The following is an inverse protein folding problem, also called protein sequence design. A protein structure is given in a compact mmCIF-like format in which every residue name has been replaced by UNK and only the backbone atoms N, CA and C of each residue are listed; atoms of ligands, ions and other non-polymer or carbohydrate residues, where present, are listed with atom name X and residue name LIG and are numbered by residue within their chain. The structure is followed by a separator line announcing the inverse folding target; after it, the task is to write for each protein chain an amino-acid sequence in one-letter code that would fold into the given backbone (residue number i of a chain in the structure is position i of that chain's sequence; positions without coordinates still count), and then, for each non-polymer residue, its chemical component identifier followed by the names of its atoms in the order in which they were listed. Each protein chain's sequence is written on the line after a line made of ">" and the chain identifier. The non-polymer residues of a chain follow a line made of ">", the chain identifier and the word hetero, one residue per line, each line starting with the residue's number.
data_IF_122746168451
#
_entry.id   IF_122746168451
#
_cell.length_a   1.000
_cell.length_b   1.000
_cell.length_c   1.000
_cell.angle_alpha   90.00
_cell.angle_beta   90.00
_cell.angle_gamma   90.00
#
_symmetry.space_group_name_H-M   'P 1'
#
loop_
_entity.id
_entity.type
_entity.pdbx_description
1 polymer ?
#
# COMPACT_ATOMS: atom_id res chain seq x y z
N UNK A 1 -26.99 0.53 -9.88
CA UNK A 1 -26.37 1.03 -8.87
C UNK A 1 -25.53 2.54 -9.52
N UNK A 2 -25.95 3.41 -8.56
CA UNK A 2 -24.94 4.66 -8.39
C UNK A 2 -23.36 4.57 -8.43
N UNK A 3 -22.78 5.33 -9.05
CA UNK A 3 -21.31 5.32 -9.29
C UNK A 3 -20.61 5.28 -8.13
N UNK A 4 -21.24 6.15 -7.14
CA UNK A 4 -21.48 5.68 -5.17
C UNK A 4 -21.54 4.84 -5.09
N UNK A 5 -22.13 3.98 -4.89
CA UNK A 5 -22.00 2.73 -4.79
C UNK A 5 -21.23 1.51 -5.27
N UNK A 6 -20.42 2.02 -5.99
CA UNK A 6 -19.62 1.12 -6.88
C UNK A 6 -18.00 1.34 -5.94
N UNK A 7 -18.09 2.58 -5.73
CA UNK A 7 -16.82 3.48 -4.68
C UNK A 7 -16.85 2.80 -3.45
N UNK A 8 -17.94 2.67 -2.25
CA UNK A 8 -18.39 2.33 -1.36
C UNK A 8 -17.99 1.12 -1.50
N UNK A 9 -18.09 0.03 -2.19
CA UNK A 9 -18.34 -1.34 -2.83
C UNK A 9 -16.78 -1.77 -2.59
N UNK A 10 -15.71 -0.83 -3.49
CA UNK A 10 -14.49 -1.46 -3.71
C UNK A 10 -14.06 -1.10 -2.71
N UNK A 11 -14.28 0.09 -1.79
CA UNK A 11 -13.52 0.17 -0.56
C UNK A 11 -13.94 -0.37 0.54
N UNK A 12 -14.80 -0.81 0.44
CA UNK A 12 -15.48 -1.96 1.48
C UNK A 12 -14.48 -3.44 1.24
N UNK A 13 -14.60 -3.92 -0.29
CA UNK A 13 -14.22 -5.19 -0.18
C UNK A 13 -12.76 -5.15 -0.07
N UNK A 14 -12.04 -3.56 -0.08
CA UNK A 14 -10.24 -4.15 0.05
C UNK A 14 -10.40 -4.02 1.24
N UNK A 15 -10.99 -2.84 2.58
CA UNK A 15 -10.96 -3.24 3.57
C UNK A 15 -11.06 -4.48 4.49
N UNK A 16 -11.72 -5.04 3.60
CA UNK A 16 -11.85 -7.00 4.39
C UNK A 16 -11.02 -7.81 3.85
N UNK A 17 -10.48 -7.43 2.28
CA UNK A 17 -9.46 -8.20 1.63
C UNK A 17 -7.91 -7.74 2.08
N UNK A 18 -7.71 -6.46 2.81
CA UNK A 18 -6.59 -6.05 2.69
C UNK A 18 -5.44 -6.01 1.47
N UNK A 19 -5.92 -6.67 0.31
CA UNK A 19 -5.54 -6.88 -1.17
C UNK A 19 -6.03 -6.14 -1.99
N UNK A 20 -5.51 -4.54 -2.72
CA UNK A 20 -6.14 -4.02 -3.83
C UNK A 20 -5.86 -4.76 -5.03
N UNK A 21 -4.73 -5.33 -5.09
CA UNK A 21 -4.49 -6.60 -6.07
C UNK A 21 -5.37 -7.34 -6.77
N UNK A 22 -5.75 -8.31 -5.28
CA UNK A 22 -6.66 -9.65 -5.46
C UNK A 22 -7.94 -8.53 -5.63
N UNK A 23 -8.23 -7.87 -5.38
CA UNK A 23 -10.13 -7.30 -5.56
C UNK A 23 -9.52 -6.49 -6.84
N UNK A 24 -8.89 -6.17 -7.15
CA UNK A 24 -8.66 -5.52 -8.57
C UNK A 24 -8.92 -6.57 -9.69
N UNK A 25 -7.79 -7.14 -9.63
CA UNK A 25 -7.88 -8.57 -10.52
C UNK A 25 -9.30 -9.63 -10.32
N UNK A 26 -9.97 -9.71 -9.16
CA UNK A 26 -11.42 -10.02 -9.29
C UNK A 26 -12.26 -9.19 -10.35
N UNK A 27 -12.24 -7.67 -10.19
CA UNK A 27 -13.31 -6.97 -10.85
C UNK A 27 -12.93 -7.24 -12.25
N UNK A 28 -11.31 -7.43 -12.35
CA UNK A 28 -11.29 -7.45 -14.34
C UNK A 28 -11.55 -8.52 -14.73
N UNK A 29 -11.75 -9.68 -13.83
CA UNK A 29 -12.12 -10.91 -13.89
C UNK A 29 -14.11 -11.20 -14.55
N UNK A 30 -14.18 -10.42 -13.57
CA UNK A 30 -15.70 -10.15 -13.54
C UNK A 30 -16.37 -9.26 -14.93
N UNK A 31 -15.55 -8.35 -14.99
CA UNK A 31 -15.99 -7.24 -16.24
C UNK A 31 -15.16 -8.80 -17.70
N UNK A 32 -14.10 -9.59 -17.46
CA UNK A 32 -14.25 -10.20 -18.96
C UNK A 32 -15.05 -11.49 -18.63
N UNK A 33 -16.01 -11.98 -17.57
CA UNK A 33 -16.87 -13.14 -17.63
C UNK A 33 -18.61 -12.26 -18.40
N UNK A 34 -18.49 -11.03 -17.99
CA UNK A 34 -19.43 -10.24 -18.58
C UNK A 34 -20.76 -10.35 -17.31
N UNK A 35 -19.77 -10.73 -16.26
CA UNK A 35 -21.10 -10.23 -14.92
C UNK A 35 -21.05 -8.81 -14.44
N UNK A 36 -19.62 -8.19 -14.71
CA UNK A 36 -19.67 -6.74 -14.55
C UNK A 36 -19.84 -5.46 -15.96
N UNK A 37 -20.22 -4.82 -15.56
CA UNK A 37 -20.34 -3.73 -16.56
C UNK A 37 -18.71 -2.57 -16.85
N UNK A 38 -18.61 -2.22 -17.15
CA UNK A 38 -17.33 -1.19 -17.29
C UNK A 38 -17.75 -0.17 -16.22
N UNK A 39 -18.16 0.70 -16.41
CA UNK A 39 -18.48 1.66 -16.02
C UNK A 39 -18.73 1.99 -14.25
N UNK A 40 -19.33 0.36 -14.05
CA UNK A 40 -19.13 -0.37 -12.85
C UNK A 40 -17.76 -0.19 -12.13
N UNK A 41 -17.20 -1.27 -12.86
CA UNK A 41 -16.01 -2.35 -12.73
C UNK A 41 -15.15 -0.80 -12.17
N UNK A 42 -14.87 0.48 -13.16
CA UNK A 42 -13.80 1.37 -12.96
C UNK A 42 -14.52 2.09 -11.27
N UNK A 43 -16.14 2.39 -11.12
CA UNK A 43 -16.26 3.13 -10.22
C UNK A 43 -15.70 2.22 -8.95
N UNK A 44 -15.52 0.59 -9.09
CA UNK A 44 -15.62 -0.37 -7.86
C UNK A 44 -13.70 -0.26 -7.84
N UNK A 45 -12.63 -0.29 -8.75
CA UNK A 45 -11.74 0.02 -8.89
C UNK A 45 -11.10 1.16 -8.12
N UNK A 46 -12.00 2.71 -8.40
CA UNK A 46 -11.21 3.72 -7.35
C UNK A 46 -11.82 3.79 -6.00
N UNK A 47 -13.05 2.66 -5.46
CA UNK A 47 -12.68 2.32 -4.01
C UNK A 47 -12.09 1.26 -4.14
N UNK A 48 -11.33 0.85 -4.45
CA UNK A 48 -10.23 -0.03 -4.27
C UNK A 48 -8.91 0.76 -4.08
N UNK A 49 -8.58 1.71 -4.92
CA UNK A 49 -7.91 2.78 -4.07
C UNK A 49 -8.08 3.42 -3.28
N UNK A 50 -8.96 3.76 -2.48
CA UNK A 50 -9.32 4.49 -1.51
C UNK A 50 -8.94 3.40 -0.26
N UNK A 51 -9.80 2.16 -0.95
CA UNK A 51 -9.07 1.11 0.33
C UNK A 51 -8.02 0.64 0.78
N UNK A 52 -7.15 1.24 0.21
CA UNK A 52 -5.83 0.65 0.51
C UNK A 52 -5.00 1.86 0.87
N UNK A 53 -5.30 3.16 1.49
CA UNK A 53 -5.24 3.83 2.57
C UNK A 53 -5.02 3.36 3.39
N UNK A 54 -5.90 2.47 4.12
CA UNK A 54 -6.64 1.82 5.65
C UNK A 54 -6.04 1.12 5.70
N UNK A 55 -5.05 0.21 4.71
CA UNK A 55 -3.90 -0.85 5.42
C UNK A 55 -2.16 0.00 5.90
N UNK A 56 -2.17 1.57 4.75
CA UNK A 56 -1.40 2.24 5.26
C UNK A 56 -1.43 2.92 6.74
N UNK A 57 -3.06 3.29 7.13
CA UNK A 57 -3.35 3.86 8.21
C UNK A 57 -3.11 2.77 9.24
N UNK A 58 -2.99 1.74 9.34
CA UNK A 58 -3.11 0.45 10.28
C UNK A 58 -1.65 0.25 10.83
N UNK A 59 -0.87 0.39 9.50
CA UNK A 59 0.64 -0.19 9.70
C UNK A 59 1.10 1.24 10.67
N UNK A 60 0.54 2.57 10.29
CA UNK A 60 1.29 3.68 10.89
C UNK A 60 1.27 3.97 12.30
N UNK A 61 0.51 3.00 12.96
CA UNK A 61 0.20 3.26 14.57
C UNK A 61 1.68 2.09 14.82
N UNK A 62 2.07 2.99 16.19
CA UNK A 62 2.57 2.56 17.19
C UNK A 62 2.55 1.65 17.71
N UNK A 63 1.93 0.05 17.87
CA UNK A 63 1.72 -0.09 18.13
C UNK A 63 2.95 -1.91 19.17
N UNK A 64 3.83 -1.49 19.13
CA UNK A 64 5.22 -2.30 19.08
C UNK A 64 5.04 -2.71 20.93
N UNK A 65 4.69 -2.48 21.49
CA UNK A 65 4.34 -2.97 22.77
C UNK A 65 3.61 -3.29 23.28
N UNK A 66 2.09 -3.83 22.05
CA UNK A 66 1.35 -4.34 22.15
C UNK A 66 1.27 -5.66 21.51
N UNK A 67 2.51 -5.67 20.29
CA UNK A 67 2.94 -7.31 19.72
C UNK A 67 2.80 -8.31 20.12
N UNK A 68 3.70 -8.75 21.02
CA UNK A 68 3.72 -9.60 22.12
C UNK A 68 2.57 -10.40 23.49
N UNK A 69 1.88 -9.21 24.02
CA UNK A 69 0.76 -9.25 23.80
C UNK A 69 -0.96 -9.85 22.79
N UNK A 70 -0.56 -9.63 21.76
CA UNK A 70 -1.21 -9.63 20.58
C UNK A 70 -1.59 -11.27 20.29
N UNK A 71 0.19 -11.60 19.83
CA UNK A 71 0.46 -12.77 19.48
C UNK A 71 0.19 -13.61 20.45
N UNK A 72 0.58 -13.55 22.05
CA UNK A 72 0.04 -14.72 22.73
C UNK A 72 -1.65 -14.92 22.87
N UNK A 73 -2.30 -13.79 22.95
CA UNK A 73 -3.41 -14.09 22.72
C UNK A 73 -4.16 -14.47 21.25
N UNK A 74 -3.67 -14.04 20.64
CA UNK A 74 -3.88 -14.86 19.03
C UNK A 74 -3.56 -16.42 19.12
N UNK A 75 -2.41 -16.83 19.58
CA UNK A 75 -1.92 -18.20 19.56
C UNK A 75 -2.81 -18.62 20.92
N UNK A 76 -3.34 -18.20 21.98
CA UNK A 76 -3.90 -18.97 22.78
C UNK A 76 -5.37 -19.47 22.49
N UNK A 77 -6.03 -18.25 21.86
CA UNK A 77 -6.95 -18.29 21.04
C UNK A 77 -7.33 -19.55 20.19
N UNK A 78 -6.31 -19.60 19.18
CA UNK A 78 -6.14 -20.40 18.41
C UNK A 78 -6.26 -21.52 18.61
N UNK A 79 -5.58 -22.07 19.72
CA UNK A 79 -4.80 -23.38 20.18
C UNK A 79 -5.95 -23.66 21.24
N UNK A 80 -6.60 -22.72 22.25
CA UNK A 80 -7.48 -23.36 22.90
C UNK A 80 -8.97 -23.18 22.48
N UNK A 81 -9.66 -22.57 21.20
CA UNK A 81 -10.67 -23.28 20.85
C UNK A 81 -11.07 -23.87 20.49
N UNK A 82 -12.21 -24.62 20.82
CA UNK A 82 -12.85 -25.55 20.30
C UNK A 82 -14.22 -25.55 18.68
N UNK A 83 -14.11 -24.01 18.82
CA UNK A 83 -15.37 -23.49 17.49
C UNK A 83 -14.68 -23.15 16.91
N UNK A 84 -14.52 -23.71 15.25
CA UNK A 84 -14.11 -22.91 14.21
C UNK A 84 -14.08 -21.48 14.35
N UNK A 85 -15.22 -20.69 14.43
CA UNK A 85 -15.16 -19.14 14.11
C UNK A 85 -14.39 -18.31 15.32
N UNK A 86 -13.60 -19.09 17.07
CA UNK A 86 -12.99 -18.95 17.78
C UNK A 86 -11.32 -18.81 17.31
N UNK A 87 -11.17 -20.08 16.70
CA UNK A 87 -10.35 -20.20 16.22
C UNK A 87 -9.80 -19.48 14.78
N UNK A 88 -10.57 -18.84 14.14
CA UNK A 88 -10.61 -18.41 12.96
C UNK A 88 -10.10 -16.63 13.72
N UNK A 89 -10.68 -16.61 14.48
CA UNK A 89 -10.58 -14.95 15.07
C UNK A 89 -9.22 -15.19 15.80
N UNK A 90 -8.43 -16.13 16.83
CA UNK A 90 -7.30 -16.09 17.04
C UNK A 90 -6.02 -16.24 16.37
N UNK A 91 -6.22 -16.75 14.71
CA UNK A 91 -5.74 -16.74 13.98
C UNK A 91 -5.50 -15.73 13.26
N UNK A 92 -6.59 -14.55 12.82
CA UNK A 92 -6.70 -13.35 12.39
C UNK A 92 -5.97 -12.05 13.55
N UNK A 93 -6.22 -12.23 14.85
CA UNK A 93 -5.24 -11.91 15.94
C UNK A 93 -3.69 -11.91 15.85
N UNK A 94 -3.43 -13.15 15.94
CA UNK A 94 -2.28 -13.96 15.56
C UNK A 94 -1.59 -12.97 14.55
N UNK A 95 -2.18 -13.27 13.35
CA UNK A 95 -1.38 -13.14 12.12
C UNK A 95 -1.37 -11.18 12.18
N UNK A 96 -1.88 -10.51 12.83
CA UNK A 96 -2.03 -9.47 12.87
C UNK A 96 -0.93 -8.88 13.52
N UNK A 97 -0.52 -9.63 14.86
CA UNK A 97 0.55 -9.38 15.75
C UNK A 97 1.91 -9.97 14.94
N UNK A 98 2.20 -10.65 13.90
CA UNK A 98 2.88 -11.22 13.14
C UNK A 98 3.24 -9.96 12.05
N UNK A 99 2.56 -9.37 11.56
CA UNK A 99 2.32 -8.08 10.51
C UNK A 99 3.14 -7.26 11.07
N UNK A 100 2.87 -6.99 12.40
CA UNK A 100 3.83 -5.63 13.13
C UNK A 100 5.14 -6.32 13.73
N UNK A 101 5.37 -7.64 14.23
CA UNK A 101 6.24 -7.99 14.30
C UNK A 101 7.36 -8.35 12.77
N UNK A 102 6.95 -8.53 12.31
CA UNK A 102 7.33 -8.33 10.35
C UNK A 102 7.67 -6.61 10.24
N UNK A 103 7.49 -6.29 10.51
CA UNK A 103 7.43 -4.29 10.29
C UNK A 103 8.39 -3.81 11.14
N UNK A 104 8.86 -4.47 12.40
CA UNK A 104 9.45 -3.55 13.44
C UNK A 104 11.00 -4.90 13.05
N UNK A 105 10.63 -6.24 12.64
CA UNK A 105 11.49 -6.93 11.81
C UNK A 105 12.76 -6.20 11.35
N UNK A 106 11.84 -5.70 9.98
CA UNK A 106 12.49 -4.87 8.93
C UNK A 106 12.73 -3.80 9.17
N UNK A 107 12.24 -3.12 10.20
CA UNK A 107 13.04 -1.69 10.85
C UNK A 107 14.34 -2.00 11.52
N UNK A 108 14.48 -2.96 12.08
CA UNK A 108 15.91 -3.25 12.90
C UNK A 108 16.96 -3.63 11.93
N UNK A 109 16.49 -4.69 10.39
CA UNK A 109 17.41 -5.05 9.50
C UNK A 109 17.80 -3.82 8.69
N UNK A 110 16.93 -2.62 8.55
CA UNK A 110 16.96 -1.33 8.15
C UNK A 110 18.15 -0.14 8.66
N UNK A 111 18.05 -0.43 10.23
CA UNK A 111 18.75 0.63 10.82
C UNK A 111 20.29 0.71 10.48
N UNK A 112 20.85 -0.49 10.59
CA UNK A 112 22.68 -0.45 9.99
C UNK A 112 22.50 0.60 8.54
N UNK A 113 21.87 0.40 8.03
CA UNK A 113 22.05 0.96 6.63
C UNK A 113 22.18 2.65 6.66
N UNK A 114 21.29 3.08 7.47
CA UNK A 114 20.94 4.79 8.17
C UNK A 114 22.01 5.05 8.42
N UNK A 115 23.37 4.94 8.74
CA UNK A 115 24.31 4.97 9.34
C UNK A 115 25.63 5.06 7.78
N UNK A 116 25.52 4.06 6.52
CA UNK A 116 26.22 4.00 5.22
C UNK A 116 25.96 5.35 4.16
N UNK A 117 27.31 6.31 4.66
CA UNK A 117 27.00 7.21 3.45
C UNK A 117 26.20 6.72 2.15
N UNK A 118 26.64 5.65 1.52
CA UNK A 118 25.86 5.43 0.23
C UNK A 118 24.67 5.26 0.12
N UNK A 119 23.78 5.03 1.47
CA UNK A 119 22.31 5.42 1.75
C UNK A 119 22.31 6.51 1.82
N UNK A 120 22.75 7.17 2.49
CA UNK A 120 22.20 8.73 2.44
C UNK A 120 22.64 9.62 1.69
N UNK A 121 23.32 9.37 0.51
CA UNK A 121 23.74 10.05 -0.43
C UNK A 121 22.22 9.95 -1.61
N UNK A 122 21.92 8.18 -1.39
CA UNK A 122 21.10 8.04 -2.55
C UNK A 122 19.58 8.92 -1.68
N UNK A 123 19.60 8.29 0.01
CA UNK A 123 17.96 9.51 -0.04
C UNK A 123 17.95 10.98 0.00
N UNK A 124 18.95 11.40 0.01
CA UNK A 124 19.31 12.87 -0.52
C UNK A 124 19.11 12.98 -1.93
N UNK A 125 19.04 12.04 -2.63
CA UNK A 125 18.97 12.09 -3.90
C UNK A 125 17.50 12.51 -4.64
N UNK A 126 16.93 10.96 -3.65
CA UNK A 126 15.39 10.88 -4.01
C UNK A 126 14.64 12.29 -3.14
N UNK A 127 15.02 12.27 -2.41
CA UNK A 127 14.83 13.89 -1.75
C UNK A 127 14.30 14.80 -2.31
N UNK A 128 15.84 15.61 -3.33
CA UNK A 128 16.09 16.33 -4.36
C UNK A 128 15.50 16.21 -5.40
N UNK A 129 15.29 15.18 -5.59
CA UNK A 129 14.08 15.09 -6.96
C UNK A 129 12.81 14.23 -6.90
N UNK A 130 11.76 14.46 -6.84
CA UNK A 130 10.78 14.05 -6.81
C UNK A 130 10.53 12.56 -8.26
N UNK A 131 11.26 12.86 -9.55
CA UNK A 131 11.38 12.53 -10.20
C UNK A 131 11.87 10.77 -9.73
N UNK A 132 12.99 10.61 -8.88
CA UNK A 132 13.53 9.65 -8.66
C UNK A 132 13.43 8.88 -7.72
N UNK A 133 12.05 9.59 -6.59
CA UNK A 133 11.31 8.75 -6.01
C UNK A 133 9.95 8.04 -6.59
N UNK A 134 9.65 8.69 -7.44
CA UNK A 134 8.44 8.16 -7.99
C UNK A 134 9.14 6.64 -8.53
N UNK A 135 10.22 6.80 -9.52
CA UNK A 135 10.86 5.49 -10.35
C UNK A 135 11.26 4.80 -9.38
N UNK A 136 11.58 5.25 -8.17
CA UNK A 136 12.24 4.11 -7.25
C UNK A 136 10.89 3.32 -6.46
N UNK A 137 9.87 3.97 -6.34
CA UNK A 137 8.76 3.62 -5.44
C UNK A 137 7.78 2.73 -6.53
N UNK A 138 7.89 3.22 -7.95
CA UNK A 138 7.14 1.99 -9.23
C UNK A 138 8.50 1.33 -9.20
N UNK A 139 9.38 1.01 -8.95
CA UNK A 139 9.97 0.07 -9.72
C UNK A 139 10.12 -1.14 -8.60
N UNK A 140 10.16 -0.41 -7.12
CA UNK A 140 9.80 -1.37 -5.66
C UNK A 140 8.48 -2.01 -5.83
N UNK A 141 7.36 -1.42 -5.86
CA UNK A 141 6.16 -2.27 -6.09
C UNK A 141 5.99 -3.39 -7.43
N UNK A 142 6.10 -2.68 -8.14
CA UNK A 142 6.58 -3.51 -9.61
C UNK A 142 7.36 -4.74 -9.27
N UNK A 143 8.69 -5.16 -8.38
CA UNK A 143 9.26 -5.94 -8.12
C UNK A 143 8.87 -6.76 -7.02
N UNK A 144 8.30 -6.32 -5.31
CA UNK A 144 7.47 -7.12 -4.36
C UNK A 144 6.27 -7.41 -4.99
N UNK A 145 5.40 -6.79 -5.82
CA UNK A 145 3.96 -6.82 -6.12
C UNK A 145 3.08 -6.71 -4.79
N UNK A 146 3.41 -5.81 -3.67
CA UNK A 146 2.62 -5.68 -2.70
C UNK A 146 2.58 -4.08 -2.38
N UNK A 147 2.00 -3.71 -2.86
CA UNK A 147 1.66 -1.78 -2.12
C UNK A 147 2.36 -1.91 -0.69
N UNK A 148 1.36 -2.49 0.30
CA UNK A 148 1.34 -2.54 1.59
C UNK A 148 2.81 -2.90 1.75
N UNK A 149 3.71 -3.97 1.44
CA UNK A 149 5.05 -4.35 2.28
C UNK A 149 6.07 -2.91 1.29
N UNK A 150 5.68 -1.98 0.55
CA UNK A 150 6.38 -0.81 -0.19
C UNK A 150 6.19 0.14 0.85
N UNK A 151 4.77 0.21 0.95
CA UNK A 151 4.13 1.45 2.38
C UNK A 151 5.26 0.90 3.64
N UNK A 152 5.09 -0.15 4.13
CA UNK A 152 5.52 -0.63 5.40
C UNK A 152 7.37 -0.59 5.56
N UNK A 153 7.70 -0.44 4.11
CA UNK A 153 9.12 -0.16 3.93
C UNK A 153 9.83 0.82 4.02
N UNK A 154 8.62 2.16 3.30
CA UNK A 154 9.00 3.32 2.88
C UNK A 154 8.87 4.14 4.58
N UNK A 155 7.81 3.55 5.39
CA UNK A 155 7.55 4.06 6.59
C UNK A 155 8.59 3.76 7.44
N UNK A 156 9.53 2.64 7.64
CA UNK A 156 10.34 2.43 8.15
C UNK A 156 11.29 3.09 8.10
N UNK A 157 11.96 3.39 6.30
CA UNK A 157 12.81 4.53 6.10
C UNK A 157 12.96 5.66 6.41
N UNK A 158 11.41 6.13 6.57
CA UNK A 158 10.96 7.70 6.94
C UNK A 158 10.62 7.69 8.49
N UNK A 159 11.05 6.75 9.32
CA UNK A 159 11.43 7.07 10.99
C UNK A 159 12.76 6.89 10.98
N UNK A 160 13.61 6.50 10.43
CA UNK A 160 15.57 6.56 10.03
C UNK A 160 15.45 7.65 10.57
N UNK A 161 15.94 8.54 11.63
CA UNK A 161 16.63 9.59 11.75
C UNK A 161 17.87 9.59 10.84
N UNK A 162 18.15 10.92 9.96
CA UNK A 162 19.18 11.50 9.57
C UNK A 162 20.38 11.50 10.55
N UNK A 163 21.24 11.75 9.45
CA UNK A 163 22.96 12.54 10.15
C UNK A 163 22.48 13.47 11.54
N UNK A 164 21.58 14.31 11.36
CA UNK A 164 21.47 15.06 13.18
C UNK A 164 20.66 14.27 13.84
N UNK A 165 20.63 13.20 13.73
CA UNK A 165 19.45 12.68 14.90
C UNK A 165 18.47 13.12 15.56
N UNK A 166 17.94 14.21 14.41
CA UNK A 166 16.21 14.72 14.62
C UNK A 166 15.74 14.55 14.12
N UNK A 167 15.86 15.02 12.46
CA UNK A 167 14.68 14.47 11.49
C UNK A 167 15.07 13.41 10.56
N UNK A 168 14.27 13.39 9.90
CA UNK A 168 13.92 11.90 9.35
C UNK A 168 14.90 11.43 8.11
N UNK A 169 15.57 10.71 7.21
CA UNK A 169 16.57 10.62 6.51
C UNK A 169 15.92 11.13 4.94
N UNK A 170 14.40 10.83 5.22
CA UNK A 170 13.92 10.92 3.99
C UNK A 170 13.16 12.13 3.98
N UNK A 171 12.38 12.11 5.11
CA UNK A 171 11.25 13.51 4.96
C UNK A 171 9.50 13.35 4.55
N UNK A 172 9.29 14.01 4.32
CA UNK A 172 8.06 14.09 3.53
C UNK A 172 8.47 14.42 2.10
N UNK A 173 9.13 15.20 1.80
CA UNK A 173 9.61 15.47 0.26
C UNK A 173 10.31 14.57 -0.19
N UNK A 174 10.79 13.78 0.11
CA UNK A 174 11.26 12.27 -0.34
C UNK A 174 10.23 11.30 -0.21
N UNK A 175 9.37 11.17 1.12
CA UNK A 175 8.63 9.89 1.08
C UNK A 175 7.05 9.59 -0.17
N UNK A 176 6.63 11.14 0.16
CA UNK A 176 5.74 11.60 -0.85
C UNK A 176 6.16 10.84 -2.36
N UNK A 177 7.05 11.69 -3.09
CA UNK A 177 7.27 10.88 -4.56
C UNK A 177 7.39 9.37 -4.74
N UNK A 178 8.29 8.82 -3.78
CA UNK A 178 8.02 7.11 -3.55
C UNK A 178 6.92 6.60 -3.46
N UNK A 179 6.27 7.25 -2.75
CA UNK A 179 4.59 6.54 -2.39
C UNK A 179 3.72 6.77 -3.89
N UNK A 180 3.55 8.16 -4.40
CA UNK A 180 3.40 8.36 -6.01
C UNK A 180 3.49 7.04 -7.00
N UNK A 181 4.77 6.88 -6.91
CA UNK A 181 5.72 6.14 -7.62
C UNK A 181 5.07 3.98 -6.89
N UNK A 182 4.74 3.52 -5.91
CA UNK A 182 3.92 2.80 -5.34
C UNK A 182 2.69 2.80 -6.09
N UNK A 183 2.42 3.92 -5.96
CA UNK A 183 0.67 4.05 -6.60
C UNK A 183 0.48 3.39 -7.93
N UNK A 184 1.89 4.16 -8.44
CA UNK A 184 1.51 3.73 -10.07
C UNK A 184 1.72 2.59 -10.66
N UNK A 185 2.97 1.63 -9.72
CA UNK A 185 3.79 0.67 -9.89
C UNK A 185 2.29 -0.77 -9.11
N UNK A 186 1.33 -0.44 -8.68
CA UNK A 186 0.08 -1.41 -8.42
C UNK A 186 -0.95 -1.34 -9.54
N UNK A 187 -0.75 -0.55 -10.63
CA UNK A 187 -1.47 -1.04 -11.71
C UNK A 187 -1.13 -2.17 -12.45
N UNK A 188 0.50 -2.26 -12.50
CA UNK A 188 0.94 -3.35 -13.10
C UNK A 188 0.42 -5.09 -13.17
N UNK A 189 0.06 -5.06 -11.39
CA UNK A 189 -1.11 -6.32 -11.65
C UNK A 189 -2.22 -5.78 -12.72
N UNK A 190 -2.59 -5.46 -12.65
CA UNK A 190 -4.45 -5.11 -13.22
C UNK A 190 -4.10 -5.67 -14.81
N UNK A 191 -2.76 -4.73 -15.41
CA UNK A 191 -2.36 -5.31 -16.21
C UNK A 191 -2.31 -6.15 -17.11
N UNK A 192 -1.33 -6.47 -16.28
CA UNK A 192 -0.80 -8.28 -16.13
C UNK A 192 -2.14 -9.05 -16.30
N UNK A 193 -2.93 -9.31 -15.03
CA UNK A 193 -4.13 -9.75 -15.43
C UNK A 193 -5.03 -9.28 -16.36
N UNK A 194 -5.03 -8.65 -17.42
CA UNK A 194 -5.67 -8.36 -18.57
C UNK A 194 -5.26 -9.06 -19.40
N UNK A 195 -4.02 -9.42 -19.82
CA UNK A 195 -2.99 -10.07 -21.06
C UNK A 195 -4.38 -11.22 -20.99
N UNK A 196 -4.83 -11.88 -22.50
CA UNK A 196 -5.45 -12.73 -22.91
C UNK A 196 -7.05 -12.72 -22.21
N UNK A 197 -7.30 -11.81 -21.50
CA UNK A 197 -8.79 -10.98 -21.63
C UNK A 197 -9.52 -10.34 -22.74
N UNK A 198 -10.73 -10.06 -22.32
CA UNK A 198 -11.42 -9.35 -23.34
C UNK A 198 -11.44 -8.29 -23.17
N UNK A 199 -11.92 -7.35 -24.25
CA UNK A 199 -11.76 -5.58 -24.33
C UNK A 199 -12.37 -4.81 -23.28
N UNK A 200 -13.24 -5.71 -22.97
CA UNK A 200 -13.78 -4.91 -21.62
C UNK A 200 -12.80 -4.70 -20.47
N UNK A 201 -11.80 -5.84 -20.20
CA UNK A 201 -10.95 -6.08 -18.97
C UNK A 201 -10.13 -5.57 -19.15
N UNK A 202 -9.41 -5.02 -20.64
CA UNK A 202 -8.33 -4.15 -20.85
C UNK A 202 -8.61 -3.09 -20.92
N UNK A 203 -9.66 -2.36 -20.96
CA UNK A 203 -10.16 -1.05 -20.92
C UNK A 203 -10.24 -0.70 -19.30
N UNK A 204 -10.82 -1.65 -18.00
CA UNK A 204 -10.72 -1.68 -16.68
C UNK A 204 -9.41 -1.40 -16.50
N UNK A 205 -8.58 -2.49 -16.78
CA UNK A 205 -6.89 -1.98 -16.18
C UNK A 205 -6.31 -0.89 -16.35
N UNK A 206 -6.38 -0.53 -17.88
CA UNK A 206 -5.91 0.60 -18.41
C UNK A 206 -6.86 2.12 -17.58
N UNK A 207 -8.42 2.11 -17.31
CA UNK A 207 -8.73 2.70 -16.38
C UNK A 207 -8.26 3.03 -15.08
N UNK A 208 -7.97 2.01 -14.66
CA UNK A 208 -6.94 1.91 -13.40
C UNK A 208 -5.51 2.78 -13.49
N UNK A 209 -4.75 1.78 -14.60
CA UNK A 209 -3.59 2.89 -14.50
C UNK A 209 -3.48 4.74 -14.92
N UNK A 210 -4.72 4.73 -16.22
CA UNK A 210 -4.56 5.71 -16.50
C UNK A 210 -4.77 7.25 -14.84
N UNK A 211 -5.55 6.46 -14.20
CA UNK A 211 -6.71 7.29 -12.88
C UNK A 211 -4.94 7.02 -11.72
N UNK A 212 -4.43 6.05 -11.43
CA UNK A 212 -3.21 6.10 -11.03
C UNK A 212 -1.99 7.13 -11.35
N UNK A 213 -1.82 7.49 -12.81
CA UNK A 213 -0.98 7.75 -13.24
C UNK A 213 -1.58 9.66 -13.25
N UNK A 214 -2.55 9.58 -13.75
CA UNK A 214 -3.24 11.33 -13.68
C UNK A 214 -2.62 11.77 -12.69
N UNK A 215 -3.63 10.67 -11.24
CA UNK A 215 -3.26 11.05 -9.84
C UNK A 215 -1.76 11.86 -9.60
N UNK A 216 -0.76 10.38 -9.62
CA UNK A 216 0.14 10.75 -8.96
C UNK A 216 0.99 12.02 -9.90
N UNK A 217 0.49 12.22 -11.13
CA UNK A 217 1.07 13.48 -11.64
C UNK A 217 0.66 15.17 -11.17
N UNK A 218 -0.33 14.71 -11.26
CA UNK A 218 -1.16 15.70 -10.36
C UNK A 218 -0.76 16.00 -8.77
N UNK A 219 -0.52 15.22 -8.40
CA UNK A 219 0.05 14.99 -6.68
C UNK A 219 1.37 15.36 -6.93
N UNK A 220 2.54 15.04 -7.67
CA UNK A 220 4.01 15.61 -8.01
C UNK A 220 3.94 17.39 -8.53
N UNK A 221 2.96 17.63 -8.90
CA UNK A 221 2.60 18.71 -9.60
C UNK A 221 2.52 19.54 -8.41
N UNK A 222 1.58 19.39 -7.27
CA UNK A 222 1.17 19.81 -6.27
C UNK A 222 2.21 20.02 -4.75
N UNK A 223 3.03 18.90 -5.39
CA UNK A 223 4.12 18.56 -4.20
C UNK A 223 4.37 19.56 -2.80
N UNK A 224 4.98 20.65 -3.41
CA UNK A 224 5.09 21.77 -2.37
C UNK A 224 4.24 22.32 -1.38
N UNK A 225 2.78 22.17 -2.43
CA UNK A 225 2.03 22.73 -1.89
C UNK A 225 0.84 21.83 -0.55
N UNK A 226 1.19 20.28 -1.42
CA UNK A 226 1.18 19.15 -0.40
C UNK A 226 1.73 19.23 1.17
N UNK A 227 2.75 19.25 0.66
CA UNK A 227 3.60 19.20 1.90
C UNK A 227 3.45 19.96 2.69
N UNK A 228 3.12 21.33 2.55
CA UNK A 228 2.91 21.79 3.52
C UNK A 228 1.84 22.08 4.03
N UNK A 229 0.66 21.59 3.26
CA UNK A 229 -0.59 21.30 4.16
C UNK A 229 -0.81 20.00 5.39
N UNK A 230 0.22 18.95 4.95
CA UNK A 230 0.70 18.02 6.03
C UNK A 230 1.54 18.06 7.34
N UNK A 231 2.43 19.12 7.13
CA UNK A 231 3.67 19.10 7.80
C UNK A 231 2.80 20.59 8.87
N UNK A 232 1.74 21.29 8.79
CA UNK A 232 0.73 22.30 9.65
C UNK A 232 0.07 21.39 10.14
#
# INVERSE_FOLDING_TARGET
>A
ATPLLGVLTGLAVTAVLQSSSAATVMVIGFVSAGLLELPRAVAVIYGINIGTTMTAQLIAFDVQTLVYPVLFLGFLLDFAARRPRWQAVGEAVFSFGLLFEGIDILGRALHPLAGQTVFLDWMTRVKESPLLGILLGLSMTMVVQSSSATIALLQNVARQAGPDGIHSVLGLAGAVPVLLGDNIGTTVTALLACIGQGKNAARAALAHSCFNLSGSLLAAVLLPWFVRLVEF
#
